data_IF_799305215821
#
_entry.id   IF_799305215821
#
_cell.length_a   1.000
_cell.length_b   1.000
_cell.length_c   1.000
_cell.angle_alpha   90.00
_cell.angle_beta   90.00
_cell.angle_gamma   90.00
#
_symmetry.space_group_name_H-M   'P 1'
#
loop_
_entity.id
_entity.type
_entity.pdbx_description
1 polymer ?
#
# COMPACT_ATOMS: atom_id res chain seq x y z
N UNK A 1 4.15 6.60 6.73
CA UNK A 1 3.73 5.52 7.09
C UNK A 1 3.05 5.09 5.79
N UNK A 2 2.10 5.57 5.02
CA UNK A 2 1.47 5.34 3.70
C UNK A 2 2.87 5.41 2.53
N UNK A 3 3.69 5.86 2.71
CA UNK A 3 4.67 5.92 1.32
C UNK A 3 5.84 4.35 1.81
N UNK A 4 6.00 4.16 2.44
CA UNK A 4 6.43 3.21 3.21
C UNK A 4 5.80 1.43 2.83
N UNK A 5 4.37 1.96 3.27
CA UNK A 5 3.60 0.86 2.86
C UNK A 5 3.30 0.66 1.30
N UNK A 6 3.18 1.64 0.55
CA UNK A 6 3.23 1.46 -0.94
C UNK A 6 4.22 0.87 -1.53
N UNK A 7 5.62 0.66 -0.96
CA UNK A 7 6.60 0.33 -1.41
C UNK A 7 6.80 -1.23 -0.42
N UNK A 8 6.21 -1.84 0.44
CA UNK A 8 6.48 -2.91 1.10
C UNK A 8 5.62 -4.44 0.18
N UNK A 9 6.41 -5.25 0.20
CA UNK A 9 5.71 -6.14 -0.36
C UNK A 9 4.82 -7.27 0.77
N UNK A 10 5.26 -7.28 1.78
CA UNK A 10 5.26 -7.93 3.36
C UNK A 10 4.88 -6.55 4.20
N UNK A 11 4.20 -7.04 5.36
CA UNK A 11 4.08 -6.14 6.47
C UNK A 11 4.03 -6.68 7.74
N UNK A 12 4.88 -6.43 8.92
CA UNK A 12 5.04 -7.34 9.99
C UNK A 12 4.23 -5.96 10.82
N UNK A 13 2.82 -6.62 10.98
CA UNK A 13 2.16 -5.52 12.55
C UNK A 13 2.32 -6.22 14.01
N UNK A 14 2.99 -5.18 14.11
CA UNK A 14 3.69 -5.71 15.76
C UNK A 14 2.38 -5.07 17.03
N UNK A 15 1.90 -6.10 17.76
CA UNK A 15 1.09 -5.64 18.83
C UNK A 15 1.46 -6.68 20.14
N UNK A 16 1.22 -5.39 21.40
CA UNK A 16 1.15 -6.07 22.47
C UNK A 16 0.24 -6.91 23.14
N UNK A 17 1.63 -7.88 23.86
CA UNK A 17 0.28 -9.07 24.69
C UNK A 17 0.23 -8.36 26.29
N UNK A 18 0.64 -7.43 26.69
CA UNK A 18 0.02 -6.82 27.95
C UNK A 18 -0.98 -5.71 27.47
N UNK A 19 -1.39 -6.31 29.23
CA UNK A 19 -2.75 -5.53 29.45
C UNK A 19 -2.84 -4.18 29.47
N UNK A 20 -3.64 -3.89 29.32
CA UNK A 20 -4.39 -2.08 28.50
C UNK A 20 -3.19 -1.68 27.50
N UNK A 21 -2.56 -2.34 27.13
CA UNK A 21 -1.54 -1.61 25.89
C UNK A 21 -2.36 -2.12 24.73
N UNK A 22 -2.74 -3.52 25.03
CA UNK A 22 -3.34 -4.11 23.75
C UNK A 22 -4.52 -3.48 23.55
N UNK A 23 -5.39 -3.40 24.00
CA UNK A 23 -7.04 -2.67 24.03
C UNK A 23 -7.17 -1.16 23.69
N UNK A 24 -6.35 -0.69 24.46
CA UNK A 24 -5.72 0.85 23.79
C UNK A 24 -5.03 1.02 22.75
N UNK A 25 -4.51 -0.28 21.81
CA UNK A 25 -4.12 -0.05 20.38
C UNK A 25 -5.29 -0.61 19.89
N UNK A 26 -6.24 -1.12 19.84
CA UNK A 26 -7.13 -1.99 19.21
C UNK A 26 -8.26 -1.82 19.20
N UNK A 27 -8.51 -0.71 20.32
CA UNK A 27 -9.99 0.06 20.53
C UNK A 27 -10.39 1.03 19.12
N UNK A 28 -11.52 0.85 19.20
CA UNK A 28 -12.02 1.97 17.76
C UNK A 28 -11.23 3.70 18.19
N UNK A 29 -10.49 3.55 16.93
CA UNK A 29 -9.51 4.65 16.62
C UNK A 29 -8.21 4.37 17.18
N UNK A 30 -8.03 2.86 17.86
CA UNK A 30 -6.39 2.66 18.22
C UNK A 30 -5.74 2.83 16.56
N UNK A 31 -4.08 2.77 16.81
CA UNK A 31 -3.43 2.90 15.53
C UNK A 31 -2.93 1.30 15.09
N UNK A 32 -3.05 0.13 15.95
CA UNK A 32 -3.56 -0.67 15.35
C UNK A 32 -4.61 -1.37 14.23
N UNK A 33 -5.15 -0.89 14.67
CA UNK A 33 -6.46 -0.52 13.62
C UNK A 33 -6.73 0.19 12.38
N UNK A 34 -5.73 1.21 12.71
CA UNK A 34 -5.52 2.23 11.44
C UNK A 34 -4.57 1.40 10.51
N UNK A 35 -3.46 0.85 11.05
CA UNK A 35 -2.23 0.56 10.42
C UNK A 35 -2.31 -0.40 9.62
N UNK A 36 -3.27 -1.77 10.50
CA UNK A 36 -3.53 -2.54 9.33
C UNK A 36 -4.48 -2.31 8.31
N UNK A 37 -5.33 -1.12 8.43
CA UNK A 37 -6.34 -1.04 6.91
C UNK A 37 -5.29 -0.39 6.22
N UNK A 38 -4.31 0.39 6.40
CA UNK A 38 -3.82 1.37 5.40
C UNK A 38 -2.90 0.41 4.96
N UNK A 39 -1.93 -0.69 5.31
CA UNK A 39 -1.50 -1.87 5.00
C UNK A 39 -2.18 -2.81 3.76
N UNK A 40 -3.31 -3.28 4.34
CA UNK A 40 -4.16 -3.40 3.31
C UNK A 40 -4.36 -2.65 2.13
N UNK A 41 -5.39 -1.74 1.96
CA UNK A 41 -5.07 -0.41 1.25
C UNK A 41 -4.00 -0.16 0.06
N UNK A 42 -2.76 -0.28 1.10
CA UNK A 42 -1.74 0.21 0.10
C UNK A 42 -1.29 -1.25 -0.62
N UNK A 43 -1.66 -1.72 -0.30
CA UNK A 43 -1.05 -3.74 -1.34
C UNK A 43 -0.57 -4.62 -0.41
N UNK A 44 -0.28 -4.48 0.82
CA UNK A 44 0.15 -5.53 1.54
C UNK A 44 -0.62 -6.73 1.48
N UNK A 45 -0.15 -7.71 0.63
CA UNK A 45 -1.39 -8.57 1.01
C UNK A 45 -0.96 -10.00 2.26
N UNK A 46 0.53 -9.72 2.55
CA UNK A 46 0.81 -10.47 3.17
C UNK A 46 0.97 -9.67 4.46
N UNK A 47 0.55 -10.22 5.30
CA UNK A 47 0.35 -9.83 6.85
C UNK A 47 1.12 -10.84 7.97
N UNK A 48 1.93 -10.47 8.28
CA UNK A 48 2.74 -11.33 10.19
C UNK A 48 2.13 -10.76 11.08
N UNK A 49 1.56 -11.21 11.77
CA UNK A 49 1.04 -10.55 13.15
C UNK A 49 2.19 -11.09 14.34
N UNK A 50 3.17 -10.62 14.52
CA UNK A 50 3.52 -10.21 15.74
C UNK A 50 3.18 -10.16 17.13
N UNK A 51 2.84 -11.02 18.12
CA UNK A 51 2.36 -10.40 19.52
C UNK A 51 3.40 -10.53 20.55
N UNK A 52 4.31 -9.15 20.63
CA UNK A 52 4.86 -8.80 21.46
C UNK A 52 5.22 -9.07 22.94
N UNK A 53 5.96 -8.87 23.88
CA UNK A 53 6.01 -8.93 25.15
C UNK A 53 5.23 -10.03 25.68
N UNK A 54 5.90 -11.29 25.29
CA UNK A 54 5.20 -12.73 25.80
C UNK A 54 5.75 -12.87 27.24
N UNK A 55 6.75 -11.89 27.23
CA UNK A 55 8.17 -12.36 28.73
C UNK A 55 6.92 -11.54 29.99
N UNK A 56 6.12 -10.06 29.91
CA UNK A 56 6.01 -9.45 30.72
C UNK A 56 5.65 -10.58 31.78
N UNK A 57 5.76 -9.72 32.92
CA UNK A 57 5.01 -10.54 34.26
C UNK A 57 3.52 -10.80 33.97
N UNK A 58 3.19 -9.46 33.42
CA UNK A 58 1.50 -9.68 33.31
C UNK A 58 0.90 -10.70 32.37
N UNK A 59 1.96 -11.44 31.46
CA UNK A 59 1.51 -12.31 29.99
C UNK A 59 2.17 -13.58 30.64
N UNK A 60 3.26 -13.69 31.38
CA UNK A 60 4.17 -14.58 31.49
C UNK A 60 3.66 -16.17 30.16
N UNK A 61 3.98 -15.73 28.87
CA UNK A 61 3.66 -16.57 27.99
C UNK A 61 2.49 -17.57 27.93
N UNK A 62 1.34 -16.68 28.50
CA UNK A 62 -0.03 -17.74 28.60
C UNK A 62 -0.74 -17.91 27.05
N UNK A 63 -0.91 -18.92 26.96
CA UNK A 63 -1.96 -19.59 25.85
C UNK A 63 -2.92 -18.75 25.56
N UNK A 64 -3.40 -18.95 26.54
CA UNK A 64 -4.53 -17.56 26.86
C UNK A 64 -4.80 -16.14 26.32
N UNK A 65 -4.39 -15.44 26.75
CA UNK A 65 -3.98 -14.36 26.60
C UNK A 65 -3.41 -14.02 25.03
N UNK A 66 -2.53 -14.95 25.01
CA UNK A 66 -1.94 -15.34 23.18
C UNK A 66 -3.28 -14.92 22.35
N UNK A 67 -3.99 -16.10 22.19
CA UNK A 67 -5.46 -16.04 21.66
C UNK A 67 -6.46 -15.45 22.23
N UNK A 68 -6.47 -14.90 23.07
CA UNK A 68 -7.48 -13.48 23.07
C UNK A 68 -6.83 -12.47 22.34
N UNK A 69 -6.07 -12.46 22.38
CA UNK A 69 -5.34 -10.97 21.34
C UNK A 69 -5.27 -11.57 19.96
N UNK A 70 -5.26 -13.03 19.40
CA UNK A 70 -5.28 -13.18 18.19
C UNK A 70 -6.26 -13.64 17.15
N UNK A 71 -7.40 -14.12 18.35
CA UNK A 71 -8.84 -14.25 18.14
C UNK A 71 -9.86 -12.85 17.71
N UNK A 72 -9.36 -12.11 18.30
CA UNK A 72 -9.98 -10.50 18.38
C UNK A 72 -9.15 -9.83 16.79
N UNK A 73 -8.21 -9.93 16.87
CA UNK A 73 -7.59 -9.12 15.96
C UNK A 73 -8.15 -10.38 14.43
N UNK A 74 -7.58 -11.33 14.76
CA UNK A 74 -8.35 -12.30 13.19
C UNK A 74 -9.29 -11.63 12.96
N UNK A 75 -10.64 -11.52 13.83
CA UNK A 75 -12.03 -10.93 13.53
C UNK A 75 -11.82 -9.60 12.79
N UNK A 76 -10.81 -9.02 13.49
CA UNK A 76 -11.42 -7.46 12.37
C UNK A 76 -10.60 -7.73 11.42
N UNK A 77 -9.21 -8.47 10.75
CA UNK A 77 -8.33 -8.39 9.67
C UNK A 77 -9.47 -9.29 8.76
N UNK A 78 -9.77 -10.10 9.13
CA UNK A 78 -10.71 -10.42 8.29
C UNK A 78 -12.30 -9.39 7.44
N UNK A 79 -12.59 -8.48 8.96
CA UNK A 79 -13.65 -8.00 8.35
C UNK A 79 -12.90 -6.87 6.91
N UNK A 80 -11.12 -6.56 6.93
CA UNK A 80 -10.59 -5.43 6.59
C UNK A 80 -10.52 -6.40 5.21
N UNK A 81 -10.35 -7.58 5.10
CA UNK A 81 -10.14 -8.02 3.71
C UNK A 81 -8.96 -9.23 3.77
N UNK A 82 -8.63 -9.34 4.89
CA UNK A 82 -7.39 -10.57 4.91
C UNK A 82 -8.01 -11.85 5.15
N UNK A 83 -7.62 -13.15 4.72
CA UNK A 83 -8.08 -14.17 5.18
C UNK A 83 -7.09 -14.81 6.03
N UNK A 84 -7.39 -14.83 6.97
CA UNK A 84 -6.63 -15.61 7.71
C UNK A 84 -7.47 -17.01 8.15
N UNK A 85 -6.44 -18.02 7.82
CA UNK A 85 -6.72 -19.67 8.40
C UNK A 85 -7.01 -19.74 9.52
N UNK A 86 -8.39 -19.96 10.10
CA UNK A 86 -8.43 -20.16 11.55
C UNK A 86 -7.70 -21.01 11.89
N UNK A 87 -6.65 -20.70 12.90
CA UNK A 87 -5.61 -21.93 13.69
C UNK A 87 -6.44 -23.00 14.48
N UNK A 88 -7.52 -22.99 14.40
CA UNK A 88 -8.27 -24.09 15.20
C UNK A 88 -7.95 -25.67 14.77
N UNK A 89 -8.04 -25.94 13.42
CA UNK A 89 -7.71 -26.46 12.94
C UNK A 89 -5.72 -27.27 12.52
N UNK A 90 -5.27 -26.27 12.94
CA UNK A 90 -3.71 -26.58 12.85
C UNK A 90 -3.62 -27.54 13.53
N UNK A 91 -3.58 -28.07 14.38
CA UNK A 91 -3.50 -29.32 15.29
C UNK A 91 -3.61 -30.66 15.08
N UNK A 92 -4.72 -30.91 14.08
CA UNK A 92 -5.18 -32.48 13.67
C UNK A 92 -4.62 -32.92 11.92
N UNK A 93 -4.14 -31.78 11.12
CA UNK A 93 -3.54 -32.09 9.75
C UNK A 93 -2.36 -31.92 9.44
N UNK A 94 -1.14 -32.33 9.75
CA UNK A 94 -0.25 -32.12 9.57
C UNK A 94 0.65 -32.19 8.33
N UNK A 95 0.01 -32.69 6.93
CA UNK A 95 0.44 -33.12 6.11
C UNK A 95 -0.15 -33.18 4.59
N UNK A 96 -1.44 -31.83 4.49
CA UNK A 96 -2.13 -31.41 3.42
C UNK A 96 -2.23 -29.52 3.00
N UNK A 97 -1.13 -28.93 4.08
CA UNK A 97 -1.09 -27.86 4.36
C UNK A 97 -0.56 -27.09 3.83
N UNK A 98 0.23 -27.05 2.99
CA UNK A 98 1.10 -26.52 2.55
C UNK A 98 0.64 -25.69 0.79
N UNK A 99 -0.41 -26.12 0.37
CA UNK A 99 -0.72 -25.91 -1.36
C UNK A 99 -1.69 -24.31 -1.21
N UNK A 100 -2.06 -23.91 0.41
CA UNK A 100 -2.89 -22.50 -0.11
C UNK A 100 -2.28 -21.45 0.90
N UNK A 101 -1.66 -20.23 0.10
CA UNK A 101 -1.27 -19.35 0.17
C UNK A 101 -1.90 -18.38 1.48
N UNK A 102 -1.54 -18.64 2.93
CA UNK A 102 -2.61 -17.41 3.57
C UNK A 102 -1.98 -16.34 3.56
N UNK A 103 -2.73 -15.30 3.81
CA UNK A 103 -2.63 -14.28 3.72
C UNK A 103 -1.62 -13.34 5.02
N UNK A 104 -2.14 -14.03 6.01
CA UNK A 104 -2.05 -13.91 7.57
C UNK A 104 -1.29 -15.14 8.56
N UNK A 105 -0.57 -14.54 9.17
CA UNK A 105 0.28 -15.26 10.09
C UNK A 105 0.78 -14.64 11.34
N UNK A 106 0.38 -15.71 12.82
CA UNK A 106 0.55 -15.40 14.20
C UNK A 106 1.82 -15.66 14.56
N UNK A 107 2.61 -14.57 15.22
CA UNK A 107 3.47 -15.13 16.28
C UNK A 107 3.99 -14.67 17.81
N UNK A 108 3.90 -15.32 18.68
CA UNK A 108 4.78 -14.81 19.99
C UNK A 108 5.96 -14.45 19.97
N UNK A 109 6.23 -13.67 20.45
CA UNK A 109 7.80 -12.88 20.68
C UNK A 109 7.72 -12.33 21.64
N UNK A 110 9.33 -11.98 22.31
CA UNK A 110 9.60 -11.24 23.39
C UNK A 110 10.78 -10.16 22.36
N UNK A 111 10.64 -9.22 21.86
CA UNK A 111 11.65 -8.54 21.49
C UNK A 111 12.97 -8.20 22.55
N UNK A 112 12.60 -8.07 24.08
CA UNK A 112 13.33 -7.66 25.22
C UNK A 112 14.42 -8.88 25.24
N UNK A 113 14.30 -9.95 25.24
CA UNK A 113 14.36 -11.33 25.33
C UNK A 113 14.67 -12.11 23.86
N UNK A 114 14.34 -11.64 22.83
CA UNK A 114 14.82 -12.02 21.49
C UNK A 114 14.26 -13.41 20.88
N UNK A 115 13.55 -13.93 21.57
CA UNK A 115 12.94 -15.26 22.30
C UNK A 115 11.41 -15.08 20.88
N UNK A 116 11.96 -15.98 19.97
CA UNK A 116 10.87 -16.31 18.75
C UNK A 116 11.46 -15.36 17.37
N UNK A 117 12.38 -14.41 17.81
CA UNK A 117 12.44 -13.74 16.58
C UNK A 117 13.81 -14.28 15.86
N UNK A 118 15.20 -14.25 16.46
CA UNK A 118 16.10 -15.18 15.52
C UNK A 118 15.96 -17.10 15.91
N UNK A 119 15.85 -17.12 17.18
CA UNK A 119 15.59 -18.49 17.30
C UNK A 119 14.03 -18.65 17.83
N UNK A 120 14.11 -20.39 17.31
CA UNK A 120 11.97 -20.47 17.63
C UNK A 120 11.86 -20.13 19.28
N UNK A 121 10.43 -20.60 19.80
CA UNK A 121 10.31 -19.97 21.14
C UNK A 121 10.58 -21.54 21.83
N UNK A 122 11.28 -22.00 22.66
CA UNK A 122 11.63 -22.97 23.47
C UNK A 122 10.28 -23.79 24.02
N UNK A 123 10.32 -24.71 23.77
CA UNK A 123 9.28 -25.26 24.69
C UNK A 123 9.12 -25.75 25.69
N UNK A 124 10.31 -25.57 26.62
CA UNK A 124 10.16 -25.41 28.42
C UNK A 124 9.61 -23.57 28.59
N UNK A 125 8.90 -22.82 27.61
CA UNK A 125 8.95 -21.69 27.89
C UNK A 125 7.16 -21.15 27.76
N UNK A 126 6.78 -22.05 25.93
CA UNK A 126 5.56 -21.86 25.24
C UNK A 126 5.29 -23.63 25.13
N UNK A 127 4.97 -24.72 25.58
CA UNK A 127 5.07 -25.78 24.45
C UNK A 127 3.52 -25.95 23.85
N UNK A 128 3.11 -24.65 23.84
CA UNK A 128 1.49 -24.70 23.50
C UNK A 128 1.93 -24.23 21.31
N UNK A 129 2.70 -23.50 22.00
CA UNK A 129 3.79 -23.06 20.27
C UNK A 129 4.66 -24.04 19.19
N UNK A 130 4.34 -23.91 18.06
CA UNK A 130 5.02 -24.96 17.72
C UNK A 130 5.85 -24.45 16.22
N UNK A 131 5.46 -22.97 16.12
CA UNK A 131 5.99 -22.39 15.04
C UNK A 131 7.18 -22.11 14.66
N UNK A 132 7.76 -21.40 13.28
CA UNK A 132 9.09 -21.27 13.14
C UNK A 132 9.28 -19.63 13.84
N UNK A 133 10.63 -19.15 14.35
CA UNK A 133 11.08 -17.97 14.49
C UNK A 133 10.58 -16.84 13.40
N UNK A 134 10.20 -15.68 13.71
CA UNK A 134 10.51 -14.85 13.06
C UNK A 134 10.85 -14.65 11.77
N UNK A 135 12.42 -14.51 11.75
CA UNK A 135 13.37 -14.84 10.66
C UNK A 135 13.36 -15.51 9.93
N UNK A 136 13.07 -17.32 10.53
CA UNK A 136 13.00 -18.12 9.71
C UNK A 136 11.50 -18.59 8.74
N UNK A 137 10.69 -17.98 9.32
CA UNK A 137 9.42 -17.76 8.51
C UNK A 137 9.38 -16.50 7.49
N UNK A 138 10.10 -15.51 7.75
CA UNK A 138 10.64 -14.45 6.36
C UNK A 138 11.32 -15.02 5.56
N UNK A 139 12.67 -15.62 6.02
CA UNK A 139 13.28 -16.59 5.20
C UNK A 139 13.10 -18.06 3.87
N UNK A 140 11.63 -18.14 4.43
CA UNK A 140 10.73 -19.50 3.75
C UNK A 140 9.62 -18.68 3.11
N UNK A 141 9.29 -17.68 3.27
CA UNK A 141 8.64 -16.94 2.41
C UNK A 141 8.75 -17.02 0.45
N UNK A 142 8.02 -17.52 0.24
CA UNK A 142 7.95 -18.32 -1.17
C UNK A 142 7.97 -16.43 -2.02
N UNK A 143 8.67 -16.39 -3.22
CA UNK A 143 8.89 -15.31 -4.15
C UNK A 143 7.35 -15.09 -4.62
N UNK A 144 7.24 -13.18 -4.48
CA UNK A 144 5.74 -13.00 -4.94
C UNK A 144 6.16 -12.98 -6.57
N UNK A 145 5.03 -13.80 -7.33
CA UNK A 145 4.75 -13.39 -8.78
C UNK A 145 4.95 -12.10 -9.22
N UNK A 146 6.74 -11.52 -9.62
CA UNK A 146 6.93 -10.60 -10.24
C UNK A 146 6.91 -10.03 -11.97
N UNK A 147 6.23 -8.92 -12.40
CA UNK A 147 5.85 -8.63 -13.69
C UNK A 147 7.11 -8.19 -14.44
N UNK A 148 7.93 -9.73 -14.43
CA UNK A 148 9.80 -9.18 -14.82
C UNK A 148 9.50 -8.83 -16.52
N UNK A 149 8.90 -9.72 -17.21
CA UNK A 149 8.57 -9.41 -18.44
C UNK A 149 7.48 -8.21 -19.38
N UNK A 150 7.03 -7.75 -18.16
CA UNK A 150 6.14 -6.69 -18.31
C UNK A 150 7.17 -5.39 -18.60
N UNK A 151 6.32 -4.04 -19.51
CA UNK A 151 6.66 -3.12 -19.97
C UNK A 151 7.56 -2.44 -18.68
N UNK A 152 8.41 -1.76 -18.20
CA UNK A 152 9.06 -1.64 -16.99
C UNK A 152 8.18 -0.26 -16.83
N UNK A 153 8.04 -0.06 -15.47
CA UNK A 153 7.38 1.02 -14.24
C UNK A 153 7.77 1.36 -13.08
N UNK A 154 8.36 2.72 -12.95
CA UNK A 154 9.12 2.79 -11.49
C UNK A 154 8.34 3.84 -11.26
N UNK A 155 7.69 4.14 -9.82
CA UNK A 155 7.39 5.39 -9.40
C UNK A 155 8.30 5.79 -8.72
N UNK A 156 8.71 7.46 -8.83
CA UNK A 156 9.53 8.15 -8.29
C UNK A 156 9.07 8.42 -7.31
N UNK A 157 9.50 7.79 -5.50
CA UNK A 157 9.21 7.99 -4.57
C UNK A 157 10.23 9.17 -3.73
N UNK A 158 11.30 9.62 -4.38
CA UNK A 158 12.19 10.48 -3.56
C UNK A 158 13.33 10.82 -4.95
N UNK A 159 13.38 12.00 -4.38
CA UNK A 159 14.82 12.34 -5.31
C UNK A 159 15.52 13.52 -4.48
N UNK A 160 16.58 13.96 -4.93
CA UNK A 160 17.73 15.04 -4.47
C UNK A 160 19.33 14.50 -5.15
N UNK A 161 20.00 15.77 -5.07
CA UNK A 161 20.96 16.39 -5.51
C UNK A 161 22.61 15.02 -5.60
N UNK A 162 22.96 14.44 -5.88
CA UNK A 162 24.17 13.56 -5.70
C UNK A 162 25.01 13.37 -6.67
N UNK A 163 26.10 14.51 -7.53
CA UNK A 163 27.16 14.49 -8.55
C UNK A 163 26.04 14.25 -9.65
N UNK A 164 24.78 15.10 -9.55
CA UNK A 164 23.95 14.97 -10.51
C UNK A 164 22.45 14.60 -9.73
N UNK A 165 21.50 14.44 -10.69
CA UNK A 165 20.16 14.22 -10.56
C UNK A 165 19.77 12.52 -10.50
N UNK A 166 19.65 12.46 -8.80
CA UNK A 166 19.02 11.65 -8.33
C UNK A 166 18.09 11.24 -8.06
N UNK A 167 17.21 10.18 -8.50
CA UNK A 167 15.56 9.40 -7.80
C UNK A 167 15.98 8.35 -7.39
N UNK A 168 15.04 7.66 -6.68
CA UNK A 168 14.59 6.70 -5.83
C UNK A 168 13.46 6.02 -6.02
N UNK A 169 13.26 4.77 -6.18
CA UNK A 169 12.03 4.33 -6.23
C UNK A 169 11.94 2.73 -6.57
N UNK A 170 11.03 2.51 -6.25
CA UNK A 170 10.56 0.61 -6.51
C UNK A 170 10.45 0.25 -8.32
N UNK A 171 10.78 -0.71 -8.19
CA UNK A 171 10.29 -1.46 -9.96
C UNK A 171 9.03 -1.91 -9.69
N UNK A 172 7.86 -1.43 -10.42
CA UNK A 172 6.87 -2.23 -10.11
C UNK A 172 6.75 -3.11 -11.14
N UNK A 173 7.55 -3.39 -12.36
CA UNK A 173 7.24 -4.26 -13.56
C UNK A 173 8.48 -3.99 -14.25
N UNK A 174 8.78 -4.76 -15.30
CA UNK A 174 9.83 -4.77 -15.72
C UNK A 174 11.92 -5.02 -15.67
N UNK A 175 12.37 -4.83 -16.41
CA UNK A 175 13.76 -4.33 -16.10
C UNK A 175 14.26 -3.09 -16.44
N UNK A 176 14.89 -2.62 -15.59
CA UNK A 176 16.11 -1.29 -16.14
C UNK A 176 17.60 -1.39 -16.49
N UNK A 177 17.81 -0.85 -16.98
CA UNK A 177 19.46 -1.13 -17.27
C UNK A 177 19.98 0.06 -17.99
N UNK A 178 21.33 -0.02 -17.33
CA UNK A 178 22.73 1.20 -17.19
C UNK A 178 22.61 1.94 -18.97
N UNK A 179 22.58 3.01 -18.68
CA UNK A 179 23.05 3.43 -20.49
C UNK A 179 21.37 3.27 -21.06
N UNK A 180 20.68 2.77 -20.54
CA UNK A 180 18.78 2.75 -21.00
C UNK A 180 18.23 4.32 -21.49
N UNK A 181 17.96 4.05 -22.25
CA UNK A 181 16.97 5.24 -22.62
C UNK A 181 15.36 5.17 -21.87
N UNK A 182 14.51 5.69 -21.32
CA UNK A 182 13.29 5.63 -20.80
C UNK A 182 12.58 7.17 -20.82
N UNK A 183 11.27 7.66 -20.49
CA UNK A 183 10.00 8.33 -20.51
C UNK A 183 9.94 8.74 -19.14
N UNK A 184 10.16 9.50 -18.46
CA UNK A 184 9.36 10.61 -17.64
C UNK A 184 8.23 10.86 -17.47
N UNK A 185 7.09 10.75 -16.92
CA UNK A 185 6.00 10.74 -17.07
C UNK A 185 5.32 11.61 -15.81
N UNK A 186 4.40 12.42 -15.91
CA UNK A 186 3.81 13.11 -17.12
C UNK A 186 4.10 13.89 -18.08
N UNK A 187 5.47 14.85 -18.08
CA UNK A 187 5.97 15.48 -18.68
C UNK A 187 6.67 14.82 -19.78
N UNK A 188 6.49 13.86 -20.47
CA UNK A 188 6.86 12.79 -21.34
C UNK A 188 8.56 13.06 -22.31
N UNK A 189 9.41 13.87 -20.77
CA UNK A 189 10.77 13.74 -21.01
C UNK A 189 11.79 12.26 -21.37
N UNK A 190 12.42 12.75 -22.17
CA UNK A 190 13.18 11.36 -22.47
C UNK A 190 14.63 11.66 -21.21
N UNK A 191 14.72 10.31 -20.62
CA UNK A 191 16.12 9.99 -19.61
C UNK A 191 16.94 9.07 -19.72
N UNK A 192 18.01 9.74 -19.67
CA UNK A 192 19.15 8.55 -19.97
C UNK A 192 19.28 8.26 -18.24
N UNK A 193 19.72 7.00 -18.57
CA UNK A 193 20.41 6.20 -17.14
C UNK A 193 21.90 6.26 -17.23
N UNK A 194 22.52 7.06 -16.66
CA UNK A 194 24.02 7.53 -16.05
C UNK A 194 23.94 6.49 -15.55
N UNK A 195 23.91 6.48 -14.20
CA UNK A 195 24.46 5.24 -13.23
C UNK A 195 23.16 4.48 -12.36
N UNK A 196 22.94 3.35 -11.95
CA UNK A 196 21.93 2.11 -11.33
C UNK A 196 22.51 1.80 -10.37
N UNK A 197 22.28 1.89 -9.27
CA UNK A 197 22.45 1.35 -7.65
C UNK A 197 21.62 0.67 -7.06
N UNK A 198 21.77 -0.61 -6.18
CA UNK A 198 21.01 -1.24 -5.53
C UNK A 198 20.59 -0.89 -4.32
N UNK A 199 20.36 -1.81 -3.80
CA UNK A 199 20.38 -1.67 -2.24
C UNK A 199 21.60 -1.42 -1.07
N UNK A 200 22.63 -1.79 -1.73
CA UNK A 200 24.01 -1.71 -1.70
C UNK A 200 24.69 -0.58 -2.85
N UNK A 201 25.49 0.22 -1.65
CA UNK A 201 25.78 1.27 -2.76
C UNK A 201 26.88 0.64 -3.72
N UNK A 202 26.98 -0.30 -4.07
CA UNK A 202 27.39 -0.67 -5.45
C UNK A 202 26.19 -0.37 -6.55
N UNK A 203 27.35 -0.43 -7.75
CA UNK A 203 26.71 0.69 -8.92
C UNK A 203 26.72 -0.77 -9.54
N UNK A 204 25.29 -1.18 -10.46
CA UNK A 204 24.74 -2.28 -10.92
C UNK A 204 24.47 -2.04 -12.18
N UNK A 205 24.34 -3.21 -12.92
CA UNK A 205 24.21 -3.44 -14.92
C UNK A 205 22.73 -3.07 -14.84
N UNK A 206 22.15 -4.03 -14.39
CA UNK A 206 20.49 -4.20 -14.32
C UNK A 206 19.99 -4.57 -13.40
N UNK A 207 18.57 -3.48 -12.71
CA UNK A 207 17.68 -4.09 -11.88
C UNK A 207 16.44 -4.84 -12.57
N UNK A 208 15.48 -5.73 -11.61
CA UNK A 208 14.29 -5.96 -12.10
C UNK A 208 13.34 -5.77 -11.27
N UNK A 209 11.94 -6.02 -11.45
CA UNK A 209 10.57 -5.81 -10.72
C UNK A 209 10.41 -6.04 -8.88
N UNK A 210 10.57 -5.64 -8.18
CA UNK A 210 10.66 -5.70 -7.08
C UNK A 210 11.74 -5.14 -6.36
N UNK A 211 12.35 -4.75 -6.77
CA UNK A 211 14.22 -4.11 -6.54
C UNK A 211 13.94 -2.42 -6.14
N UNK A 212 14.63 -2.34 -4.90
CA UNK A 212 14.44 -0.92 -5.11
C UNK A 212 16.17 -0.38 -5.79
N UNK A 213 15.46 0.72 -6.43
CA UNK A 213 17.04 1.64 -6.91
C UNK A 213 17.15 2.63 -6.73
N UNK A 214 18.30 3.30 -6.74
CA UNK A 214 18.59 4.91 -6.91
C UNK A 214 19.18 5.04 -7.97
N UNK A 215 18.84 5.80 -8.89
CA UNK A 215 19.10 5.76 -10.14
C UNK A 215 19.79 7.38 -10.63
N UNK A 216 21.36 7.79 -11.12
CA UNK A 216 21.73 8.72 -11.36
C UNK A 216 20.95 8.92 -12.90
N UNK A 217 20.17 10.32 -13.42
CA UNK A 217 19.78 10.85 -14.76
C UNK A 217 20.48 11.55 -14.88
N UNK A 218 20.45 11.54 -16.69
CA UNK A 218 20.56 12.76 -17.56
C UNK A 218 19.22 13.14 -18.09
N UNK A 219 19.25 14.41 -18.21
CA UNK A 219 18.08 14.93 -19.32
C UNK A 219 17.41 16.13 -18.66
N UNK A 220 17.06 15.85 -17.35
CA UNK A 220 16.28 16.26 -16.42
C UNK A 220 17.00 17.26 -14.68
N UNK A 221 16.42 18.12 -14.88
CA UNK A 221 16.92 18.90 -13.70
C UNK A 221 16.01 18.45 -12.17
N UNK A 222 16.61 18.29 -10.97
CA UNK A 222 15.65 17.67 -9.84
C UNK A 222 14.55 18.79 -9.72
N UNK A 223 14.95 19.86 -9.67
CA UNK A 223 13.70 20.81 -9.56
C UNK A 223 12.30 20.77 -10.48
N UNK A 224 12.50 19.66 -11.75
CA UNK A 224 11.52 19.53 -12.59
C UNK A 224 10.61 18.06 -12.11
N UNK A 225 11.23 17.55 -11.14
CA UNK A 225 10.92 15.84 -11.01
C UNK A 225 9.88 16.22 -9.53
N UNK A 226 8.59 15.58 -9.77
CA UNK A 226 7.84 15.52 -8.63
C UNK A 226 7.93 14.28 -7.99
N UNK A 227 7.99 14.08 -6.41
CA UNK A 227 7.21 12.29 -5.90
C UNK A 227 6.02 12.15 -6.82
N UNK A 228 5.74 10.76 -7.00
CA UNK A 228 5.14 10.81 -8.38
C UNK A 228 4.50 10.64 -9.67
N UNK A 229 6.01 11.30 -10.28
CA UNK A 229 5.90 10.92 -10.98
C UNK A 229 6.68 9.63 -11.63
N UNK A 230 6.05 9.07 -12.73
CA UNK A 230 6.87 7.36 -13.20
C UNK A 230 7.79 7.31 -14.08
N UNK A 231 9.06 6.90 -13.82
CA UNK A 231 9.61 6.28 -14.94
C UNK A 231 9.18 5.02 -15.62
N UNK A 232 8.92 5.39 -17.15
CA UNK A 232 8.76 4.28 -17.86
C UNK A 232 9.21 4.09 -19.25
N UNK A 233 8.61 2.68 -19.44
CA UNK A 233 9.50 1.87 -20.93
C UNK A 233 8.78 3.51 -22.07
N UNK A 234 9.52 3.43 -22.87
CA UNK A 234 9.01 4.43 -23.96
C UNK A 234 8.09 3.47 -25.10
N UNK A 235 7.90 2.13 -24.96
CA UNK A 235 6.97 1.57 -25.92
C UNK A 235 5.88 1.33 -25.41
N UNK A 236 5.56 1.30 -24.26
CA UNK A 236 4.55 1.56 -22.72
C UNK A 236 4.26 2.66 -22.19
N UNK A 237 4.09 4.01 -21.90
CA UNK A 237 4.30 5.07 -21.23
C UNK A 237 3.19 4.69 -19.98
N UNK A 238 3.07 4.87 -18.82
CA UNK A 238 2.26 5.22 -18.08
C UNK A 238 1.32 6.29 -18.47
N UNK A 239 0.01 5.97 -18.38
CA UNK A 239 -1.78 7.08 -18.20
C UNK A 239 -1.67 7.75 -17.21
N UNK A 240 -1.36 9.25 -17.74
CA UNK A 240 -1.36 10.28 -17.13
C UNK A 240 -2.84 11.35 -17.32
N UNK A 241 -4.01 11.42 -16.35
CA UNK A 241 -5.03 11.39 -16.42
C UNK A 241 -5.03 12.54 -15.64
N UNK A 242 -6.34 13.49 -15.86
CA UNK A 242 -6.81 14.86 -15.36
C UNK A 242 -8.58 14.37 -14.25
N UNK A 243 -8.82 13.18 -15.14
CA UNK A 243 -9.95 12.87 -14.55
C UNK A 243 -9.95 11.06 -14.34
N UNK A 244 -10.51 10.60 -13.34
CA UNK A 244 -10.73 8.87 -13.80
C UNK A 244 -11.97 8.59 -13.06
N UNK A 245 -12.37 7.58 -13.19
CA UNK A 245 -13.38 6.49 -12.62
C UNK A 245 -12.62 5.84 -12.24
N UNK A 246 -13.77 5.43 -10.41
CA UNK A 246 -13.14 4.63 -9.33
C UNK A 246 -14.00 3.88 -8.66
N UNK A 247 -13.82 2.91 -8.61
CA UNK A 247 -14.77 1.89 -7.42
C UNK A 247 -14.04 1.82 -6.27
N UNK A 248 -14.73 2.88 -5.23
CA UNK A 248 -14.57 3.34 -4.04
C UNK A 248 -15.40 2.41 -2.84
N UNK A 249 -14.54 2.23 -1.50
CA UNK A 249 -15.63 1.95 -0.54
C UNK A 249 -14.93 2.53 0.14
N UNK A 250 -16.30 2.80 1.17
CA UNK A 250 -16.29 3.97 2.67
C UNK A 250 -16.37 3.40 3.93
N UNK A 251 -14.62 3.57 4.11
CA UNK A 251 -14.03 2.52 5.44
C UNK A 251 -15.09 3.44 6.50
N UNK A 252 -14.36 4.75 6.59
CA UNK A 252 -14.79 6.18 7.68
C UNK A 252 -14.89 7.13 7.10
N UNK A 253 -16.30 7.48 7.56
CA UNK A 253 -16.41 9.41 6.89
C UNK A 253 -16.91 9.74 7.97
N UNK A 254 -17.08 10.75 8.65
CA UNK A 254 -17.33 11.83 9.74
C UNK A 254 -18.92 12.53 9.04
N UNK A 255 -18.72 12.78 7.37
CA UNK A 255 -19.34 13.31 7.11
C UNK A 255 -20.42 12.81 5.93
N UNK A 256 -21.18 13.02 4.96
CA UNK A 256 -21.65 12.68 4.30
C UNK A 256 -21.04 12.86 3.01
N UNK A 257 -20.46 12.07 2.21
CA UNK A 257 -19.89 12.20 0.59
C UNK A 257 -20.60 12.94 -0.65
N UNK A 258 -20.84 13.80 -1.54
CA UNK A 258 -21.91 14.08 -2.39
C UNK A 258 -20.85 14.66 -3.33
N UNK A 259 -21.59 15.14 -4.44
CA UNK A 259 -20.88 15.77 -5.66
C UNK A 259 -19.91 17.48 -5.06
N UNK A 260 -18.93 17.01 -5.64
CA UNK A 260 -18.29 18.78 -4.97
C UNK A 260 -17.42 18.05 -4.23
N UNK A 261 -17.48 17.06 -3.20
CA UNK A 261 -16.20 16.62 -1.67
C UNK A 261 -14.79 16.81 -2.63
N UNK A 262 -14.12 17.34 -1.41
CA UNK A 262 -12.66 17.72 -1.65
C UNK A 262 -11.64 16.50 -1.10
N UNK A 263 -11.06 16.08 -1.26
CA UNK A 263 -9.99 15.30 -0.59
C UNK A 263 -9.13 14.65 -1.42
N UNK A 264 -7.64 14.62 -0.34
CA UNK A 264 -6.35 14.04 -0.81
C UNK A 264 -6.29 13.07 -0.86
N UNK A 265 -5.82 12.42 -2.83
CA UNK A 265 -5.52 11.36 -3.08
C UNK A 265 -3.99 10.78 -2.94
N UNK A 266 -3.86 9.85 -2.36
CA UNK A 266 -2.88 9.12 -2.25
C UNK A 266 -2.42 7.87 -3.32
N UNK A 267 -1.38 8.24 -4.31
CA UNK A 267 -1.80 6.72 -4.72
C UNK A 267 -0.05 6.68 -4.95
N UNK A 268 0.64 5.33 -5.12
CA UNK A 268 1.97 5.07 -5.12
C UNK A 268 2.70 6.18 -4.25
N UNK A 269 3.39 7.05 -4.79
CA UNK A 269 4.07 8.16 -4.49
C UNK A 269 3.59 9.72 -4.63
N UNK A 270 2.81 9.50 -5.35
CA UNK A 270 2.07 10.83 -5.66
C UNK A 270 0.78 11.38 -4.32
N UNK A 271 1.00 12.58 -4.07
CA UNK A 271 -0.31 13.28 -3.29
C UNK A 271 -0.29 14.44 -3.61
N UNK A 272 -2.22 13.92 -4.40
CA UNK A 272 -3.05 15.06 -5.17
C UNK A 272 -4.22 15.69 -4.42
N UNK A 273 -4.55 16.85 -4.72
CA UNK A 273 -5.66 17.31 -4.03
C UNK A 273 -7.29 16.64 -5.58
N UNK A 274 -7.79 15.84 -5.05
CA UNK A 274 -8.70 15.49 -5.97
C UNK A 274 -10.65 16.14 -5.60
N UNK A 275 -11.36 16.19 -6.44
CA UNK A 275 -12.73 16.60 -6.22
C UNK A 275 -13.58 15.44 -6.43
N UNK A 276 -14.57 14.77 -6.01
CA UNK A 276 -15.69 14.09 -6.38
C UNK A 276 -16.53 14.71 -7.59
N UNK A 277 -16.11 14.99 -8.72
CA UNK A 277 -17.24 15.35 -9.83
C UNK A 277 -18.24 14.70 -10.03
N UNK A 278 -18.80 13.60 -9.83
CA UNK A 278 -19.67 12.57 -9.73
C UNK A 278 -19.86 11.71 -9.21
N UNK A 279 -20.73 10.86 -8.59
CA UNK A 279 -21.06 9.73 -7.63
C UNK A 279 -22.47 9.21 -8.83
N UNK A 280 -21.28 7.79 -9.37
CA UNK A 280 -22.12 7.57 -10.78
C UNK A 280 -22.90 6.19 -10.46
N UNK A 281 -22.67 5.34 -9.40
CA UNK A 281 -23.17 3.71 -9.28
C UNK A 281 -23.10 4.17 -7.42
N UNK A 282 -23.63 3.26 -6.94
CA UNK A 282 -24.03 2.72 -5.73
C UNK A 282 -23.55 1.27 -5.88
N UNK A 283 -22.90 0.29 -5.26
CA UNK A 283 -22.78 -1.03 -5.18
C UNK A 283 -23.60 -1.78 -4.42
N UNK A 284 -24.11 -2.64 -4.84
CA UNK A 284 -24.77 -3.59 -3.76
C UNK A 284 -24.17 -4.72 -2.39
N UNK A 285 -24.25 -5.07 -1.29
CA UNK A 285 -23.03 -5.59 -0.96
C UNK A 285 -23.39 -7.02 -1.14
N UNK A 286 -22.52 -7.71 -1.66
CA UNK A 286 -23.25 -9.26 -2.02
C UNK A 286 -22.87 -9.52 -3.38
N UNK A 287 -23.77 -8.53 -4.17
CA UNK A 287 -23.71 -8.84 -5.38
C UNK A 287 -22.48 -8.08 -6.77
N UNK A 288 -22.56 -6.81 -5.80
CA UNK A 288 -21.78 -6.00 -6.87
C UNK A 288 -22.15 -5.39 -7.52
N UNK A 289 -23.81 -5.16 -7.94
CA UNK A 289 -24.17 -5.04 -8.79
C UNK A 289 -24.57 -3.22 -8.50
N UNK A 290 -24.34 -2.61 -9.98
CA UNK A 290 -24.50 -1.35 -9.72
C UNK A 290 -25.78 -0.52 -9.69
N UNK A 291 -26.25 0.32 -9.07
CA UNK A 291 -27.65 1.14 -8.51
C UNK A 291 -28.11 1.64 -10.51
N UNK A 292 -29.32 1.42 -10.67
CA UNK A 292 -29.92 2.01 -12.23
C UNK A 292 -29.93 3.65 -12.28
N UNK A 293 -29.94 4.39 -11.03
CA UNK A 293 -29.52 5.55 -10.60
C UNK A 293 -28.52 5.87 -9.71
N UNK A 294 -27.91 7.09 -10.41
CA UNK A 294 -26.70 7.81 -9.76
C UNK A 294 -27.26 8.32 -8.00
N UNK A 295 -26.64 7.74 -7.19
CA UNK A 295 -26.84 8.12 -5.58
C UNK A 295 -26.68 9.61 -5.64
N UNK A 296 -27.63 10.57 -4.78
CA UNK A 296 -26.97 12.25 -4.39
C UNK A 296 -25.96 12.06 -3.28
N UNK A 297 -25.57 11.00 -2.34
CA UNK A 297 -24.84 10.90 -1.31
C UNK A 297 -24.29 9.32 -1.12
N UNK A 298 -23.36 9.62 -0.53
CA UNK A 298 -22.93 8.13 -0.06
C UNK A 298 -22.48 8.49 1.56
N UNK A 299 -22.30 7.35 2.09
CA UNK A 299 -21.81 7.51 3.87
C UNK A 299 -20.94 6.25 3.85
N UNK A 300 -20.77 6.36 5.15
CA UNK A 300 -19.50 5.13 5.75
C UNK A 300 -20.57 4.31 5.20
N UNK A 301 -19.40 2.95 4.81
CA UNK A 301 -19.60 1.66 4.61
C UNK A 301 -20.31 0.99 3.05
N UNK A 302 -20.56 2.27 2.23
CA UNK A 302 -20.71 1.65 1.13
C UNK A 302 -19.99 1.71 0.03
N UNK A 303 -20.24 1.13 -0.62
CA UNK A 303 -19.46 1.35 -1.78
C UNK A 303 -19.97 1.66 -3.18
N UNK A 304 -19.11 2.84 -4.01
CA UNK A 304 -19.53 3.32 -5.40
C UNK A 304 -18.57 3.23 -6.04
N UNK A 305 -19.46 3.53 -7.06
CA UNK A 305 -18.36 4.07 -8.28
C UNK A 305 -18.59 5.37 -8.42
N UNK A 306 -17.50 6.08 -8.32
CA UNK A 306 -17.86 7.89 -8.45
C UNK A 306 -16.56 8.36 -9.56
N UNK A 307 -16.44 9.42 -10.06
CA UNK A 307 -15.57 10.51 -10.71
C UNK A 307 -14.66 10.94 -10.16
N UNK A 308 -13.47 11.01 -10.46
CA UNK A 308 -12.74 12.08 -9.45
C UNK A 308 -11.89 13.00 -10.42
N UNK A 309 -11.82 14.32 -10.16
CA UNK A 309 -10.85 14.74 -10.92
C UNK A 309 -9.79 15.60 -10.34
N UNK A 310 -8.70 15.62 -10.66
CA UNK A 310 -7.42 16.30 -10.25
C UNK A 310 -7.58 17.72 -10.12
N UNK A 311 -7.52 18.54 -8.67
CA UNK A 311 -7.30 19.58 -8.72
C UNK A 311 -6.52 20.05 -7.84
N UNK A 312 -5.26 19.17 -7.69
CA UNK A 312 -4.21 20.01 -7.25
C UNK A 312 -3.01 20.67 -8.26
N UNK A 313 -1.97 21.17 -7.74
CA UNK A 313 -1.01 21.63 -9.10
C UNK A 313 -0.35 21.14 -9.79
N UNK A 314 0.05 19.51 -9.75
CA UNK A 314 0.52 18.53 -10.46
C UNK A 314 -0.39 18.63 -12.12
N UNK A 315 -1.41 18.98 -11.99
CA UNK A 315 -2.86 19.13 -12.77
C UNK A 315 -3.13 17.70 -13.48
N UNK A 316 -2.46 16.87 -13.52
CA UNK A 316 -2.55 15.06 -13.75
C UNK A 316 -1.75 14.20 -12.92
N UNK A 317 -2.07 13.19 -12.85
CA UNK A 317 -1.40 12.17 -11.97
C UNK A 317 -0.96 11.01 -13.43
N UNK A 318 -0.45 9.98 -12.66
CA UNK A 318 0.51 8.92 -13.26
C UNK A 318 -0.40 7.99 -12.93
N UNK A 319 -1.84 7.34 -13.57
CA UNK A 319 -2.67 5.63 -13.26
C UNK A 319 -3.07 4.61 -14.01
N UNK A 320 -2.56 3.68 -13.37
CA UNK A 320 -3.00 2.23 -14.55
C UNK A 320 -4.30 1.62 -14.31
N UNK A 321 -4.11 1.10 -15.09
CA UNK A 321 -5.85 0.21 -14.09
C UNK A 321 -5.24 -1.19 -13.45
N UNK A 322 -6.01 -1.22 -12.14
CA UNK A 322 -5.79 -2.05 -11.34
C UNK A 322 -5.49 -3.54 -11.52
N UNK A 323 -6.25 -3.93 -12.61
CA UNK A 323 -6.43 -5.34 -13.01
C UNK A 323 -4.71 -6.12 -14.15
N UNK A 324 -4.32 -4.67 -14.26
CA UNK A 324 -3.17 -4.54 -15.24
C UNK A 324 -1.59 -4.19 -14.07
N UNK A 325 -1.55 -3.42 -13.25
CA UNK A 325 -0.58 -2.76 -12.86
C UNK A 325 -1.08 -2.29 -11.04
N UNK A 326 -1.68 -3.66 -10.05
CA UNK A 326 -2.15 -2.71 -8.91
C UNK A 326 -1.55 -1.99 -8.20
N UNK A 327 -0.42 -1.87 -7.65
CA UNK A 327 0.49 -0.81 -7.48
C UNK A 327 -0.27 0.42 -7.94
N UNK A 328 0.04 0.79 -8.92
CA UNK A 328 -0.35 2.10 -9.72
C UNK A 328 -1.67 2.23 -10.00
N UNK A 329 -2.71 1.72 -9.56
CA UNK A 329 -3.71 1.14 -9.97
C UNK A 329 -4.91 1.58 -8.14
N UNK A 330 -3.84 1.54 -7.45
CA UNK A 330 -4.70 1.46 -5.97
C UNK A 330 -4.08 2.66 -5.66
N UNK A 331 -5.72 3.20 -4.57
CA UNK A 331 -5.04 4.71 -3.85
C UNK A 331 -5.79 4.46 -3.02
N UNK A 332 -5.46 5.36 -2.51
CA UNK A 332 -6.36 6.10 -0.85
C UNK A 332 -6.89 7.48 -0.68
N UNK A 333 -8.15 7.50 -0.20
CA UNK A 333 -8.32 9.09 -0.27
C UNK A 333 -8.40 9.63 1.30
N UNK A 334 -8.09 10.26 1.90
CA UNK A 334 -7.91 11.10 3.02
C UNK A 334 -8.89 12.39 3.02
N UNK A 335 -10.18 12.71 3.83
CA UNK A 335 -10.64 14.15 4.29
C UNK A 335 -9.29 14.88 4.48
N UNK A 336 -9.69 16.11 3.86
CA UNK A 336 -9.38 17.66 4.28
C UNK A 336 -9.80 17.84 5.74
N UNK A 337 -8.95 17.80 6.85
CA UNK A 337 -9.71 18.31 8.23
C UNK A 337 -8.78 20.11 7.53
N UNK A 338 -9.59 20.83 7.89
CA UNK A 338 -9.27 22.00 7.84
C UNK A 338 -8.27 21.96 9.10
N UNK A 339 -7.14 22.46 9.12
CA UNK A 339 -6.42 22.86 10.25
C UNK A 339 -6.83 24.02 10.91
N UNK A 340 -7.65 24.04 11.81
CA UNK A 340 -7.73 24.51 13.08
C UNK A 340 -6.56 24.44 14.39
N UNK A 341 -5.72 25.43 14.63
CA UNK A 341 -4.20 25.20 15.18
C UNK A 341 -4.52 24.77 16.58
N UNK A 342 -5.92 24.55 17.10
CA UNK A 342 -6.26 24.01 18.57
C UNK A 342 -6.81 22.85 18.82
N UNK A 343 -6.79 22.02 18.19
CA UNK A 343 -7.32 20.81 18.04
C UNK A 343 -6.44 19.57 17.58
N UNK A 344 -6.01 18.86 18.32
CA UNK A 344 -4.99 17.71 18.57
C UNK A 344 -6.24 16.90 18.17
N UNK A 345 -6.99 16.86 16.79
CA UNK A 345 -7.63 15.91 16.42
C UNK A 345 -6.77 14.94 15.59
N UNK A 346 -7.13 13.45 15.43
CA UNK A 346 -7.01 12.88 14.54
C UNK A 346 -7.41 12.72 13.27
N UNK A 347 -6.42 12.84 12.23
CA UNK A 347 -6.14 12.67 10.81
C UNK A 347 -7.56 11.15 10.27
N UNK A 348 -9.01 11.23 10.06
CA UNK A 348 -9.70 11.25 9.67
C UNK A 348 -9.43 10.00 8.45
N UNK A 349 -9.19 8.68 8.08
CA UNK A 349 -8.65 8.22 7.42
C UNK A 349 -9.58 7.87 6.49
N UNK A 350 -10.25 8.40 5.25
CA UNK A 350 -11.01 7.80 4.20
C UNK A 350 -10.28 6.66 3.49
N UNK A 351 -10.45 5.43 4.04
CA UNK A 351 -9.66 4.33 3.60
C UNK A 351 -10.46 3.49 2.53
N UNK A 352 -10.12 3.58 1.13
CA UNK A 352 -10.49 3.28 -0.28
C UNK A 352 -10.46 2.01 -0.83
N UNK A 353 -10.62 1.32 -1.18
CA UNK A 353 -10.02 -0.01 -1.62
C UNK A 353 -10.95 0.26 -3.57
N UNK A 354 -9.52 0.61 -4.14
CA UNK A 354 -10.16 0.98 -5.71
C UNK A 354 -10.02 -0.03 -6.48
N UNK A 355 -10.58 -1.08 -6.96
CA UNK A 355 -10.31 -2.55 -7.72
C UNK A 355 -10.23 -1.81 -9.19
N UNK A 356 -10.81 -1.17 -9.59
CA UNK A 356 -11.33 -0.35 -11.21
C UNK A 356 -10.77 0.92 -10.93
N UNK A 357 -9.55 1.35 -11.70
CA UNK A 357 -9.55 2.25 -12.39
C UNK A 357 -9.79 2.34 -14.00
N UNK A 358 -10.71 3.12 -14.49
CA UNK A 358 -10.98 3.65 -15.80
C UNK A 358 -10.63 4.65 -15.98
N UNK A 359 -9.17 4.75 -17.06
CA UNK A 359 -9.07 6.13 -17.17
C UNK A 359 -10.36 6.68 -18.23
N UNK A 360 -10.79 7.97 -18.04
CA UNK A 360 -11.62 8.31 -19.16
C UNK A 360 -10.47 9.01 -20.09
N UNK A 361 -10.76 8.89 -21.36
CA UNK A 361 -10.04 8.93 -22.95
C UNK A 361 -10.38 10.38 -22.75
N UNK A 362 -9.88 11.62 -22.16
CA UNK A 362 -9.97 12.75 -22.75
C UNK A 362 -8.58 13.20 -22.46
N UNK A 363 -7.52 12.80 -23.17
CA UNK A 363 -6.75 13.37 -22.93
C UNK A 363 -6.54 14.35 -24.49
N UNK A 364 -6.89 15.88 -23.42
CA UNK A 364 -6.35 16.97 -25.12
C UNK A 364 -5.07 16.98 -24.45
N UNK A 365 -4.02 16.76 -25.35
CA UNK A 365 -2.46 16.96 -25.77
C UNK A 365 -2.83 18.97 -25.51
N UNK A 366 -1.47 19.21 -24.39
CA UNK A 366 -1.50 20.93 -24.47
C UNK A 366 -0.74 20.86 -25.80
N UNK A 367 -1.49 21.57 -26.96
CA UNK A 367 -0.93 22.39 -27.83
C UNK A 367 0.46 22.86 -27.58
N UNK A 368 1.69 22.19 -28.24
CA UNK A 368 2.42 23.62 -28.39
C UNK A 368 2.53 24.65 -28.52
N UNK A 369 2.29 25.83 -28.11
CA UNK A 369 2.41 27.25 -28.63
C UNK A 369 3.60 27.41 -29.52
N UNK A 370 4.11 27.03 -30.71
CA UNK A 370 5.26 27.58 -31.34
C UNK A 370 4.79 29.48 -30.88
N UNK A 371 5.55 29.60 -30.46
CA UNK A 371 6.07 31.02 -30.74
C UNK A 371 7.58 30.99 -30.92
N UNK A 372 7.52 32.31 -32.17
CA UNK A 372 8.23 32.61 -33.12
C UNK A 372 9.42 33.15 -32.39
#
# INVERSE_FOLDING_TARGET
MIGGASQADVGVLVISARKGEYETGFEKGGQTREHAMLAKTQGVNKLVVVVNKMDDPTVEWSEERYKECTSKLAMFLKGVGYNPKTGEHQLFQKKIISLIPTDLTFMPISAQTTVGIKDRVPKSIAPWFDGPSLLEYLDSMQTLERKVNAPFMMPIAAKYRDMGTMIEGKIESGVIKKGGSYVMMPNRETIGIAALYGETEDEIQAATCGDQVRIRIRGVEEEDIMPGFVLCSPKRPVHCVLAFEAQIVLLELKSILSAGFNCVLHVHSATEEVTFSAILHKLEKGTGRKSKKPPGFATKGMSIIARLEVTGGAGSICVERFEDYPQLGRFTLRDQVCHHPSSHHKMDNMVLNAPRVKPSLSAKSPSCSQTQ
#
